data_IF_613072868166
#
_entry.id   IF_613072868166
#
_cell.length_a   1.000
_cell.length_b   1.000
_cell.length_c   1.000
_cell.angle_alpha   90.00
_cell.angle_beta   90.00
_cell.angle_gamma   90.00
#
_symmetry.space_group_name_H-M   'P 1'
#
loop_
_entity.id
_entity.type
_entity.pdbx_description
1 polymer ?
#
# COMPACT_ATOMS: atom_id res chain seq x y z
N UNK A 1 1.12 4.32 -25.21
CA UNK A 1 0.79 5.95 -24.83
C UNK A 1 0.17 4.97 -23.50
N UNK A 2 -0.44 5.68 -22.39
CA UNK A 2 -0.74 4.99 -21.34
C UNK A 2 -2.34 5.50 -21.26
N UNK A 3 -3.15 4.00 -21.01
CA UNK A 3 -4.57 4.48 -21.04
C UNK A 3 -5.13 5.14 -19.95
N UNK A 4 -6.14 5.96 -20.03
CA UNK A 4 -6.86 6.87 -19.06
C UNK A 4 -7.92 6.04 -18.24
N UNK A 5 -7.31 5.32 -17.47
CA UNK A 5 -7.84 3.97 -16.83
C UNK A 5 -7.35 4.43 -15.77
N UNK A 6 -7.97 4.40 -14.28
CA UNK A 6 -7.24 4.42 -12.67
C UNK A 6 -8.15 3.35 -12.31
N UNK A 7 -7.00 2.37 -12.12
CA UNK A 7 -6.93 1.08 -11.37
C UNK A 7 -6.73 1.19 -9.47
N UNK A 8 -8.31 0.96 -8.42
CA UNK A 8 -7.54 0.80 -7.25
C UNK A 8 -8.27 -0.39 -6.70
N UNK A 9 -7.70 -1.19 -5.40
CA UNK A 9 -8.22 -2.38 -4.66
C UNK A 9 -8.84 -1.64 -3.27
N UNK A 10 -9.99 -1.97 -3.77
CA UNK A 10 -10.60 -2.17 -2.28
C UNK A 10 -11.42 -3.39 -2.30
N UNK A 11 -11.07 -4.15 -1.35
CA UNK A 11 -11.24 -5.98 -0.69
C UNK A 11 -11.70 -5.95 0.70
N UNK A 12 -12.39 -6.88 0.98
CA UNK A 12 -13.34 -6.71 2.50
C UNK A 12 -14.20 -6.67 2.55
N UNK A 13 -15.41 -6.23 3.48
CA UNK A 13 -16.45 -6.09 3.81
C UNK A 13 -16.54 -4.76 4.42
N UNK A 14 -15.53 -4.17 4.54
CA UNK A 14 -15.13 -2.55 5.54
C UNK A 14 -15.77 -1.40 4.78
N UNK A 15 -16.51 -0.56 5.25
CA UNK A 15 -16.46 0.85 4.10
C UNK A 15 -15.54 1.86 3.97
N UNK A 16 -15.28 2.27 3.15
CA UNK A 16 -13.80 2.55 2.91
C UNK A 16 -14.25 4.31 3.63
N UNK A 17 -13.02 4.62 4.83
CA UNK A 17 -12.93 5.46 5.34
C UNK A 17 -12.78 6.90 4.49
N UNK A 18 -13.21 7.73 4.97
CA UNK A 18 -13.55 9.20 4.74
C UNK A 18 -12.17 9.59 4.06
N UNK A 19 -10.59 9.65 4.44
CA UNK A 19 -9.88 9.55 3.88
C UNK A 19 -9.60 9.18 2.39
N UNK A 20 -10.00 7.64 2.25
CA UNK A 20 -10.10 7.33 0.79
C UNK A 20 -11.37 7.86 0.00
N UNK A 21 -12.14 8.15 0.29
CA UNK A 21 -13.37 8.76 -0.05
C UNK A 21 -12.60 10.08 -0.65
N UNK A 22 -12.03 11.15 0.27
CA UNK A 22 -11.53 12.60 -0.48
C UNK A 22 -10.00 11.92 -1.28
N UNK A 23 -9.71 11.19 -1.02
CA UNK A 23 -8.82 11.09 -2.09
C UNK A 23 -9.33 10.44 -3.86
N UNK A 24 -10.66 9.35 -3.30
CA UNK A 24 -11.16 8.97 -4.69
C UNK A 24 -12.25 10.49 -5.46
N UNK A 25 -12.19 10.99 -4.42
CA UNK A 25 -12.95 12.68 -4.83
C UNK A 25 -11.99 14.07 -6.12
N UNK A 26 -10.86 13.08 -5.56
CA UNK A 26 -9.84 14.26 -6.09
C UNK A 26 -9.15 13.70 -7.56
N UNK A 27 -9.33 12.08 -7.81
CA UNK A 27 -9.35 11.52 -8.76
C UNK A 27 -10.39 11.87 -9.66
N UNK A 28 -11.43 12.22 -9.39
CA UNK A 28 -12.35 12.54 -10.24
C UNK A 28 -12.51 14.21 -10.82
N UNK A 29 -11.95 14.86 -9.80
CA UNK A 29 -11.86 16.45 -9.46
C UNK A 29 -10.61 16.09 -11.22
N UNK A 30 -9.83 15.96 -10.68
CA UNK A 30 -8.07 16.19 -11.65
C UNK A 30 -8.38 15.23 -12.89
N UNK A 31 -8.54 14.57 -12.98
CA UNK A 31 -8.80 13.51 -14.07
C UNK A 31 -10.12 13.02 -14.68
N UNK A 32 -11.59 13.88 -15.17
CA UNK A 32 -12.06 13.45 -15.21
C UNK A 32 -12.70 12.67 -16.18
N UNK A 33 -12.06 12.29 -17.09
CA UNK A 33 -12.17 11.87 -18.35
C UNK A 33 -11.36 10.43 -17.95
N UNK A 34 -10.62 10.33 -16.96
CA UNK A 34 -10.47 8.88 -16.65
C UNK A 34 -11.70 7.65 -16.48
N UNK A 35 -11.63 6.58 -16.91
CA UNK A 35 -12.33 5.54 -16.17
C UNK A 35 -12.07 4.86 -14.85
N UNK A 36 -12.49 4.85 -14.31
CA UNK A 36 -11.91 4.26 -12.59
C UNK A 36 -12.40 3.10 -12.29
N UNK A 37 -12.07 2.10 -11.81
CA UNK A 37 -12.10 0.52 -11.83
C UNK A 37 -11.67 0.24 -10.29
N UNK A 38 -12.56 -0.27 -9.64
CA UNK A 38 -12.40 -0.74 -8.58
C UNK A 38 -12.47 -2.31 -8.69
N UNK A 39 -11.28 -2.96 -8.09
CA UNK A 39 -10.74 -4.42 -7.95
C UNK A 39 -11.40 -4.34 -6.54
N UNK A 40 -12.22 -5.77 -6.65
CA UNK A 40 -13.12 -5.54 -5.26
C UNK A 40 -13.31 -7.52 -4.91
N UNK A 41 -13.86 -7.37 -3.79
CA UNK A 41 -14.14 -9.11 -3.52
C UNK A 41 -14.56 -10.09 -4.75
N UNK A 42 -15.12 -9.60 -5.52
CA UNK A 42 -15.71 -10.72 -6.74
C UNK A 42 -14.67 -10.73 -7.57
N UNK A 43 -13.65 -9.77 -7.86
CA UNK A 43 -12.32 -9.66 -8.77
C UNK A 43 -11.36 -10.53 -8.19
N UNK A 44 -10.91 -10.83 -6.74
CA UNK A 44 -10.47 -11.94 -6.37
C UNK A 44 -10.95 -13.30 -6.49
N UNK A 45 -12.43 -13.32 -6.03
CA UNK A 45 -13.01 -14.74 -6.72
C UNK A 45 -12.76 -14.86 -8.15
N UNK A 46 -12.62 -13.81 -9.32
CA UNK A 46 -12.55 -14.28 -10.34
C UNK A 46 -11.45 -14.90 -10.80
N UNK A 47 -9.93 -14.74 -10.31
CA UNK A 47 -8.39 -14.64 -10.64
C UNK A 47 -7.91 -16.02 -9.54
N UNK A 48 -7.28 -16.82 -10.86
CA UNK A 48 -6.41 -17.72 -9.97
C UNK A 48 -5.08 -17.65 -9.80
N UNK A 49 -4.69 -17.16 -8.44
CA UNK A 49 -3.47 -16.62 -8.41
C UNK A 49 -3.45 -17.30 -6.50
N UNK A 50 -2.08 -17.93 -6.43
CA UNK A 50 -2.44 -18.60 -5.34
C UNK A 50 -1.76 -17.93 -4.35
N UNK A 51 -0.95 -16.60 -4.29
CA UNK A 51 -0.14 -15.74 -3.54
C UNK A 51 -1.80 -14.78 -2.92
N UNK A 52 -2.69 -14.02 -3.50
CA UNK A 52 -3.35 -12.87 -3.55
C UNK A 52 -4.32 -13.69 -2.73
N UNK A 53 -5.46 -15.16 -3.11
CA UNK A 53 -6.13 -15.76 -2.62
C UNK A 53 -5.93 -16.09 -1.15
N UNK A 54 -4.42 -16.12 -1.17
CA UNK A 54 -3.61 -16.79 0.24
C UNK A 54 -3.73 -15.50 1.49
N UNK A 55 -3.29 -14.35 0.69
CA UNK A 55 -3.61 -13.10 1.33
C UNK A 55 -4.92 -12.39 1.66
N UNK A 56 -6.03 -12.70 0.93
CA UNK A 56 -7.55 -12.39 0.97
C UNK A 56 -7.38 -13.92 2.05
N UNK A 57 -7.45 -14.36 2.01
CA UNK A 57 -8.03 -15.63 3.09
C UNK A 57 -7.49 -15.49 4.69
N UNK A 58 -6.40 -14.99 4.30
CA UNK A 58 -5.45 -14.35 5.64
C UNK A 58 -6.13 -12.83 5.90
N UNK A 59 -7.01 -12.28 5.05
CA UNK A 59 -6.96 -10.56 5.72
C UNK A 59 -6.06 -9.87 5.50
N UNK A 60 -5.50 -10.29 4.64
CA UNK A 60 -3.76 -9.36 4.56
C UNK A 60 -4.36 -8.65 3.44
N UNK A 61 -5.17 -7.43 3.26
CA UNK A 61 -5.88 -6.61 2.21
C UNK A 61 -4.62 -6.06 1.34
N UNK A 62 -3.45 -5.77 1.80
CA UNK A 62 -2.26 -4.44 1.43
C UNK A 62 -1.62 -5.67 0.49
N UNK A 63 -1.41 -7.09 0.65
CA UNK A 63 -0.87 -7.79 -0.25
C UNK A 63 -1.61 -8.53 -0.96
N UNK A 64 -2.64 -8.47 -0.92
CA UNK A 64 -4.29 -8.34 -2.25
C UNK A 64 -3.87 -7.86 -3.09
N UNK A 65 -3.54 -6.17 -2.74
CA UNK A 65 -3.39 -4.98 -4.10
C UNK A 65 -1.75 -5.20 -4.55
N UNK A 66 -0.84 -5.93 -4.00
CA UNK A 66 0.50 -6.22 -4.48
C UNK A 66 0.42 -6.86 -5.61
N UNK A 67 -0.54 -8.02 -5.77
CA UNK A 67 -0.62 -8.34 -7.16
C UNK A 67 -2.00 -8.22 -8.34
N UNK A 68 -2.90 -7.27 -7.71
CA UNK A 68 -4.03 -6.39 -8.06
C UNK A 68 -3.22 -5.71 -8.68
N UNK A 69 -2.75 -4.89 -8.51
CA UNK A 69 -2.43 -3.41 -9.05
C UNK A 69 -0.93 -4.09 -10.24
N UNK A 70 -0.57 -5.38 -10.49
CA UNK A 70 0.29 -5.28 -11.32
C UNK A 70 -0.51 -6.22 -12.59
N UNK A 71 -0.93 -7.42 -12.31
CA UNK A 71 -2.53 -7.60 -12.99
C UNK A 71 -3.32 -6.76 -13.60
N UNK A 72 -3.78 -5.48 -12.94
CA UNK A 72 -4.50 -4.84 -13.67
C UNK A 72 -3.76 -3.91 -14.79
N UNK A 73 -2.59 -3.29 -14.21
CA UNK A 73 -1.54 -2.82 -15.08
C UNK A 73 -1.08 -3.50 -16.13
N UNK A 74 -0.57 -4.54 -15.81
CA UNK A 74 -0.41 -6.10 -17.36
C UNK A 74 -1.22 -6.03 -18.07
N UNK A 75 -2.98 -6.37 -17.60
CA UNK A 75 -4.08 -6.28 -18.15
C UNK A 75 -4.76 -5.38 -19.24
N UNK A 76 -4.71 -4.02 -18.97
CA UNK A 76 -5.91 -2.74 -19.26
C UNK A 76 -4.62 -1.74 -19.08
N UNK A 77 -3.22 -1.39 -18.92
CA UNK A 77 -2.47 -0.64 -19.04
C UNK A 77 -3.40 0.52 -17.61
N UNK A 78 -3.18 1.60 -18.22
CA UNK A 78 -3.60 3.09 -17.19
C UNK A 78 -2.54 3.18 -16.00
N UNK A 79 -3.43 3.20 -14.67
CA UNK A 79 -3.00 4.05 -13.86
C UNK A 79 -3.34 3.31 -12.68
N UNK A 80 -2.38 2.83 -11.83
CA UNK A 80 -2.69 2.36 -10.28
C UNK A 80 -2.06 3.30 -9.21
N UNK A 81 -3.32 3.11 -8.57
CA UNK A 81 -3.39 4.08 -7.31
C UNK A 81 -3.67 3.36 -5.92
N UNK A 82 -2.92 3.33 -4.97
CA UNK A 82 -3.10 3.50 -3.65
C UNK A 82 -4.68 4.03 -3.04
N UNK A 83 -5.28 3.85 -2.11
CA UNK A 83 -6.40 4.49 -1.97
C UNK A 83 -6.11 5.89 -1.03
N UNK A 84 -4.95 5.75 -0.62
CA UNK A 84 -4.50 6.71 0.19
C UNK A 84 -3.75 8.12 -0.43
N UNK A 85 -3.42 7.64 -1.75
CA UNK A 85 -3.20 8.88 -2.82
C UNK A 85 -4.01 9.84 -3.34
N UNK A 86 -3.34 10.98 -3.41
CA UNK A 86 -4.28 12.28 -3.10
C UNK A 86 -3.85 13.00 -4.65
N UNK A 87 -4.24 12.90 -5.92
CA UNK A 87 -4.35 13.81 -6.84
C UNK A 87 -4.24 15.41 -7.10
N UNK A 88 -3.30 16.33 -7.23
CA UNK A 88 -3.42 17.68 -7.44
C UNK A 88 -3.58 18.32 -8.44
N UNK A 89 -2.48 17.58 -9.90
CA UNK A 89 -2.71 17.51 -10.80
C UNK A 89 -3.44 16.66 -11.64
N UNK A 90 -3.68 17.30 -13.24
CA UNK A 90 -3.59 16.71 -14.43
C UNK A 90 -2.11 15.35 -14.86
N UNK A 91 -2.79 14.16 -15.16
CA UNK A 91 -1.44 13.24 -15.62
C UNK A 91 -1.41 13.15 -16.54
N UNK A 92 -1.84 13.65 -17.73
CA UNK A 92 -1.51 13.52 -19.01
C UNK A 92 -0.29 13.74 -19.76
N UNK A 93 0.42 14.31 -19.11
CA UNK A 93 1.72 14.60 -20.10
C UNK A 93 2.75 13.53 -19.05
N UNK A 94 2.49 12.79 -18.53
CA UNK A 94 2.73 11.32 -18.48
C UNK A 94 2.35 10.01 -19.31
N UNK A 95 1.44 10.66 -19.79
CA UNK A 95 0.93 9.01 -20.33
C UNK A 95 1.65 8.65 -21.67
N UNK A 96 2.48 9.86 -22.34
CA UNK A 96 3.49 9.38 -23.25
C UNK A 96 4.62 9.06 -23.18
N UNK A 97 4.61 8.37 -22.04
CA UNK A 97 5.47 7.20 -21.48
C UNK A 97 4.82 5.64 -21.48
N UNK A 98 5.82 4.74 -21.67
CA UNK A 98 5.41 3.11 -21.71
C UNK A 98 4.94 2.99 -20.01
N UNK A 99 6.04 3.36 -19.42
CA UNK A 99 5.96 3.01 -18.24
C UNK A 99 6.56 4.36 -16.82
N UNK A 100 5.14 4.46 -15.63
CA UNK A 100 5.92 6.08 -15.31
C UNK A 100 5.41 5.59 -13.73
N UNK A 101 6.30 6.05 -12.58
CA UNK A 101 6.48 6.08 -11.18
C UNK A 101 7.06 6.66 -10.67
N UNK A 102 7.03 6.80 -9.29
CA UNK A 102 7.97 7.91 -8.68
C UNK A 102 8.71 7.57 -7.35
N UNK A 103 10.03 7.80 -6.78
CA UNK A 103 10.38 7.63 -5.62
C UNK A 103 9.61 8.06 -4.37
N UNK A 104 9.09 6.70 -3.58
CA UNK A 104 8.31 6.86 -2.14
C UNK A 104 9.35 7.27 -1.29
N UNK A 105 9.30 8.28 -0.36
CA UNK A 105 10.12 8.79 0.81
C UNK A 105 9.52 8.68 1.91
N UNK A 106 9.56 7.72 2.94
CA UNK A 106 8.97 7.46 4.17
C UNK A 106 9.89 7.33 5.29
N UNK A 107 9.97 8.37 6.28
CA UNK A 107 10.80 8.23 7.81
C UNK A 107 12.59 7.68 7.13
N UNK A 108 12.89 8.53 6.11
CA UNK A 108 14.73 8.30 5.77
C UNK A 108 14.68 7.34 4.92
N UNK A 109 13.58 6.85 4.46
CA UNK A 109 13.77 5.29 3.48
C UNK A 109 13.20 5.91 2.14
N UNK A 110 13.96 5.24 1.40
CA UNK A 110 13.32 5.78 -0.48
C UNK A 110 13.72 4.32 -0.90
N UNK A 111 12.23 4.59 -1.74
CA UNK A 111 12.07 3.35 -2.72
C UNK A 111 11.72 3.94 -3.98
N UNK A 112 12.26 2.84 -5.25
CA UNK A 112 11.84 3.31 -6.45
C UNK A 112 10.73 2.93 -6.89
N UNK A 113 9.82 2.76 -6.35
CA UNK A 113 8.39 2.92 -6.53
C UNK A 113 7.23 3.61 -5.20
N UNK A 114 5.98 4.08 -5.64
CA UNK A 114 5.08 4.60 -4.82
C UNK A 114 4.06 4.16 -4.59
N UNK A 115 2.61 5.15 -4.07
CA UNK A 115 1.70 4.95 -4.44
C UNK A 115 1.04 5.32 -6.15
N UNK A 116 1.76 5.55 -6.56
CA UNK A 116 1.09 5.61 -8.44
C UNK A 116 2.02 4.84 -9.41
N UNK A 117 1.35 3.71 -10.26
CA UNK A 117 2.44 3.82 -11.03
C UNK A 117 1.53 3.62 -12.59
N UNK A 118 2.21 4.45 -13.40
CA UNK A 118 1.34 3.98 -14.81
C UNK A 118 1.92 3.13 -15.54
N UNK A 119 1.50 2.13 -16.63
CA UNK A 119 2.04 1.33 -17.60
C UNK A 119 0.90 1.48 -19.15
N UNK A 120 1.61 1.15 -20.00
CA UNK A 120 0.80 0.47 -21.14
C UNK A 120 0.42 -0.55 -20.50
N UNK A 121 -0.72 -1.02 -21.66
CA UNK A 121 -1.34 -2.77 -21.47
C UNK A 121 0.12 -3.36 -21.77
N UNK A 122 0.20 -4.79 -21.33
CA UNK A 122 1.32 -5.83 -22.12
C UNK A 122 3.01 -5.23 -21.42
N UNK A 123 3.06 -4.25 -20.46
CA UNK A 123 4.17 -3.66 -20.55
C UNK A 123 5.26 -4.46 -20.24
N UNK A 124 6.51 -4.18 -20.63
CA UNK A 124 7.78 -5.17 -19.97
C UNK A 124 8.35 -5.19 -18.66
N UNK A 125 8.37 -3.80 -17.87
CA UNK A 125 8.49 -3.91 -17.21
C UNK A 125 7.53 -3.68 -15.48
N UNK A 126 6.03 -3.76 -16.04
CA UNK A 126 5.18 -4.54 -15.79
C UNK A 126 5.02 -6.06 -15.49
N UNK A 127 5.69 -7.02 -16.66
CA UNK A 127 5.56 -8.32 -16.76
C UNK A 127 6.86 -8.71 -15.46
N UNK A 128 7.93 -8.08 -15.95
CA UNK A 128 9.39 -8.13 -14.71
C UNK A 128 8.59 -8.60 -13.37
N UNK A 129 7.75 -7.30 -13.10
CA UNK A 129 7.14 -7.24 -11.22
C UNK A 129 6.26 -7.99 -11.05
N UNK A 130 5.11 -8.57 -12.36
CA UNK A 130 4.09 -9.39 -11.91
C UNK A 130 4.51 -11.06 -12.09
N UNK A 131 5.80 -11.64 -12.86
CA UNK A 131 6.08 -12.37 -12.91
C UNK A 131 6.55 -13.67 -11.35
N UNK A 132 7.09 -12.78 -10.44
CA UNK A 132 7.09 -13.80 -9.06
C UNK A 132 6.50 -14.30 -8.72
N UNK A 133 5.06 -13.28 -8.71
CA UNK A 133 4.27 -13.76 -8.18
C UNK A 133 2.92 -15.12 -9.20
N UNK A 134 3.62 -15.64 -10.08
CA UNK A 134 3.45 -16.39 -10.74
C UNK A 134 3.83 -17.94 -10.11
N UNK A 135 4.42 -18.23 -9.22
CA UNK A 135 4.74 -18.93 -8.13
C UNK A 135 5.13 -18.63 -7.07
N UNK A 136 4.84 -17.65 -6.22
CA UNK A 136 4.93 -16.94 -4.81
C UNK A 136 3.93 -17.24 -4.28
N UNK A 137 4.18 -17.56 -2.59
CA UNK A 137 3.13 -18.19 -1.75
C UNK A 137 2.97 -17.21 -1.12
N UNK A 138 1.91 -16.40 -0.30
CA UNK A 138 1.81 -15.81 0.93
C UNK A 138 1.99 -16.53 2.02
N UNK A 139 1.51 -18.06 2.05
CA UNK A 139 1.74 -18.91 3.38
C UNK A 139 3.29 -19.49 3.25
N UNK A 140 4.18 -19.04 3.90
CA UNK A 140 5.62 -19.91 3.43
C UNK A 140 5.47 -21.43 4.31
N UNK A 141 6.47 -22.55 3.33
CA UNK A 141 6.40 -23.48 4.14
C UNK A 141 6.13 -24.00 6.10
N UNK A 142 6.61 -23.05 6.51
CA UNK A 142 6.58 -23.08 7.89
C UNK A 142 5.16 -22.74 8.81
N UNK A 143 4.36 -22.22 7.81
CA UNK A 143 3.01 -21.93 7.90
C UNK A 143 2.75 -20.06 8.28
N UNK A 144 4.08 -19.72 8.54
CA UNK A 144 3.98 -18.06 9.05
C UNK A 144 3.81 -17.48 7.69
N UNK A 145 3.27 -16.42 7.40
CA UNK A 145 2.66 -15.33 6.33
C UNK A 145 4.63 -14.50 5.99
N UNK A 146 4.49 -14.40 4.26
CA UNK A 146 5.51 -13.94 4.16
C UNK A 146 4.80 -12.36 3.93
N UNK A 147 5.60 -11.55 4.39
CA UNK A 147 5.19 -10.35 5.13
C UNK A 147 5.78 -8.97 4.56
N UNK A 148 6.71 -9.76 3.11
CA UNK A 148 7.80 -8.52 2.67
C UNK A 148 6.80 -7.77 1.81
N UNK A 149 7.18 -6.35 2.21
CA UNK A 149 6.76 -5.95 1.56
C UNK A 149 6.46 -5.42 -0.19
N UNK A 150 6.08 -4.96 -0.93
CA UNK A 150 6.12 -4.78 -2.49
C UNK A 150 7.36 -3.95 -2.53
N UNK A 151 7.76 -2.66 -1.46
CA UNK A 151 8.55 -1.56 -2.22
C UNK A 151 10.26 -2.52 -2.13
N UNK A 152 10.36 -3.44 -1.33
CA UNK A 152 11.70 -4.10 -1.19
C UNK A 152 11.24 -5.36 -2.35
N UNK A 153 10.73 -6.14 -3.18
CA UNK A 153 10.59 -6.84 -4.01
C UNK A 153 10.72 -6.04 -5.42
N UNK A 154 10.23 -5.11 -5.71
CA UNK A 154 9.80 -4.37 -6.83
C UNK A 154 11.60 -3.66 -6.78
N UNK A 155 12.55 -2.84 -5.88
CA UNK A 155 13.64 -3.08 -5.48
C UNK A 155 14.54 -3.66 -5.90
N UNK A 156 14.42 -4.81 -5.69
CA UNK A 156 15.06 -6.21 -5.77
C UNK A 156 15.25 -6.30 -7.71
N UNK A 157 13.77 -6.53 -8.07
CA UNK A 157 13.71 -6.76 -9.62
C UNK A 157 14.12 -5.70 -10.51
N UNK A 158 14.14 -4.29 -10.16
CA UNK A 158 14.67 -3.49 -10.60
C UNK A 158 16.19 -3.24 -10.72
N UNK A 159 17.30 -3.62 -9.58
CA UNK A 159 18.56 -3.59 -9.44
C UNK A 159 18.84 -4.85 -10.56
N UNK A 160 18.05 -6.04 -10.45
CA UNK A 160 18.12 -6.90 -11.37
C UNK A 160 18.17 -7.38 -12.38
N UNK A 161 17.26 -6.60 -13.07
CA UNK A 161 16.77 -6.30 -14.13
C UNK A 161 16.98 -4.98 -15.37
N UNK A 162 17.27 -4.15 -14.40
CA UNK A 162 17.16 -2.61 -15.01
C UNK A 162 18.54 -2.17 -14.82
N UNK A 163 19.18 -2.55 -13.67
CA UNK A 163 20.61 -1.82 -13.14
C UNK A 163 20.46 -0.83 -12.02
N UNK A 164 19.22 -0.55 -11.77
CA UNK A 164 18.92 0.80 -10.91
C UNK A 164 19.38 0.28 -9.21
N UNK A 165 20.48 0.08 -8.96
CA UNK A 165 20.73 0.18 -8.01
C UNK A 165 21.29 1.37 -6.63
N UNK A 166 21.09 1.08 -5.78
CA UNK A 166 21.62 1.77 -4.31
C UNK A 166 23.19 2.50 -4.07
N UNK A 167 23.46 3.78 -4.24
CA UNK A 167 22.11 4.57 -4.08
C UNK A 167 21.34 5.32 -4.96
N UNK A 168 20.26 5.30 -4.39
CA UNK A 168 19.54 6.07 -5.97
C UNK A 168 20.07 7.95 -6.05
N UNK A 169 19.53 8.16 -7.15
CA UNK A 169 19.51 9.53 -7.16
C UNK A 169 18.33 10.23 -7.12
N UNK A 170 17.10 10.63 -6.53
CA UNK A 170 15.81 10.71 -6.29
C UNK A 170 15.63 12.11 -6.53
N UNK A 171 17.11 13.26 -6.45
CA UNK A 171 16.35 14.39 -7.32
C UNK A 171 16.21 14.86 -8.75
N UNK A 172 16.14 13.57 -9.81
CA UNK A 172 16.30 13.59 -10.98
C UNK A 172 15.53 12.30 -11.11
N UNK A 173 15.24 12.48 -12.41
CA UNK A 173 14.18 11.41 -13.53
C UNK A 173 15.18 10.47 -13.44
N UNK A 174 15.14 9.18 -13.04
CA UNK A 174 15.96 8.02 -13.45
C UNK A 174 15.59 6.96 -14.62
N UNK A 175 15.87 6.88 -15.20
CA UNK A 175 15.50 6.11 -16.57
C UNK A 175 15.93 4.64 -15.90
N UNK A 176 14.37 3.89 -16.70
CA UNK A 176 14.64 2.42 -16.48
C UNK A 176 14.58 1.66 -17.94
N UNK A 177 13.93 1.76 -18.87
CA UNK A 177 14.54 1.57 -20.49
C UNK A 177 14.14 2.95 -21.07
N UNK A 178 14.01 3.10 -22.64
CA UNK A 178 13.88 4.51 -23.31
C UNK A 178 12.39 5.19 -23.28
N UNK A 179 11.14 4.23 -22.68
CA UNK A 179 10.34 5.18 -22.54
C UNK A 179 9.54 4.29 -21.12
N UNK A 180 10.62 4.07 -19.86
CA UNK A 180 9.97 3.96 -18.60
C UNK A 180 10.71 4.71 -17.92
N UNK A 181 10.13 5.61 -16.86
CA UNK A 181 10.72 6.65 -15.66
C UNK A 181 10.36 6.55 -14.38
N UNK A 182 11.19 6.63 -13.26
CA UNK A 182 11.21 7.15 -12.03
C UNK A 182 11.46 8.44 -11.79
N UNK A 183 10.02 8.89 -11.22
CA UNK A 183 10.24 10.75 -10.84
C UNK A 183 10.83 10.87 -9.95
N UNK A 184 11.27 11.98 -9.13
CA UNK A 184 11.51 12.42 -7.61
C UNK A 184 10.33 12.07 -7.24
N UNK A 185 10.19 12.28 -5.66
CA UNK A 185 9.02 12.06 -4.93
C UNK A 185 8.41 12.70 -4.65
N UNK A 186 8.30 14.22 -4.96
CA UNK A 186 7.63 15.42 -5.20
C UNK A 186 6.59 15.78 -6.19
N UNK A 187 6.98 14.19 -7.54
CA UNK A 187 5.94 14.62 -8.07
C UNK A 187 4.72 13.56 -7.96
N UNK A 188 4.86 12.78 -7.02
CA UNK A 188 4.08 11.27 -6.65
C UNK A 188 3.42 11.11 -5.16
N UNK A 189 4.50 11.48 -4.63
CA UNK A 189 4.72 11.10 -3.62
C UNK A 189 4.46 12.36 -2.08
N UNK A 190 5.33 13.49 -1.92
CA UNK A 190 5.51 14.04 -1.21
C UNK A 190 6.14 15.65 -1.41
N UNK A 191 5.08 16.84 -1.40
CA UNK A 191 5.52 17.83 -1.93
C UNK A 191 6.57 18.58 -1.49
N UNK A 192 7.28 19.68 -2.17
CA UNK A 192 8.35 20.38 -2.51
C UNK A 192 7.75 21.77 -2.14
N UNK A 193 7.93 22.55 -1.68
CA UNK A 193 7.95 24.05 -2.06
C UNK A 193 8.28 24.19 -3.25
N UNK A 194 8.00 24.87 -4.02
CA UNK A 194 8.78 25.54 -5.65
C UNK A 194 8.84 24.36 -6.74
N UNK A 195 8.28 23.36 -6.38
CA UNK A 195 8.98 22.34 -6.68
C UNK A 195 7.52 21.79 -7.75
N UNK A 196 7.66 20.94 -8.82
CA UNK A 196 6.12 20.47 -9.50
C UNK A 196 5.12 18.85 -8.82
N UNK A 197 4.66 18.89 -8.51
CA UNK A 197 3.51 18.29 -7.78
C UNK A 197 2.25 17.51 -8.24
N UNK A 198 2.09 16.34 -8.75
CA UNK A 198 0.60 15.76 -9.06
C UNK A 198 0.21 14.94 -8.40
N UNK A 199 0.90 14.15 -7.12
CA UNK A 199 0.24 13.52 -5.81
C UNK A 199 0.61 13.94 -4.62
N UNK A 200 -0.12 13.29 -3.89
CA UNK A 200 0.54 13.11 -2.27
C UNK A 200 -0.14 11.75 -2.07
N UNK A 201 1.32 11.35 -1.14
CA UNK A 201 0.82 9.84 -0.40
C UNK A 201 0.65 10.42 1.15
N UNK A 202 -0.27 9.62 1.62
CA UNK A 202 -0.68 10.09 2.85
C UNK A 202 -0.41 9.25 4.06
N UNK A 203 0.21 8.24 3.18
CA UNK A 203 1.01 7.23 4.38
C UNK A 203 -0.21 6.45 5.35
N UNK A 204 -1.14 6.52 4.86
CA UNK A 204 -2.61 6.03 5.81
C UNK A 204 -1.93 4.56 6.74
N UNK A 205 -1.26 3.65 5.85
CA UNK A 205 -0.69 2.58 6.39
C UNK A 205 -1.94 1.58 7.00
N UNK A 206 -3.06 1.43 6.60
CA UNK A 206 -4.31 0.89 6.41
C UNK A 206 -4.12 -0.12 7.57
N UNK A 207 -3.13 -1.02 6.91
CA UNK A 207 -2.74 -2.18 6.95
C UNK A 207 -2.10 -2.52 8.49
N UNK A 208 -1.70 -1.75 8.97
CA UNK A 208 -0.92 -1.76 10.32
C UNK A 208 -2.19 -1.68 11.39
N UNK A 209 -2.42 -2.17 12.29
CA UNK A 209 -3.31 -2.01 13.47
C UNK A 209 -2.73 -0.80 14.18
N UNK A 210 -3.83 0.05 14.81
CA UNK A 210 -3.41 1.35 15.03
C UNK A 210 -2.63 0.92 16.72
N UNK A 211 -2.85 -0.02 16.92
CA UNK A 211 -1.72 -0.57 18.64
C UNK A 211 -1.40 -1.86 17.82
N UNK A 212 0.16 -2.37 18.43
CA UNK A 212 0.60 -3.40 18.56
C UNK A 212 0.21 -3.52 20.03
N UNK A 213 -0.59 -4.87 20.45
CA UNK A 213 -0.40 -5.75 22.43
C UNK A 213 0.60 -6.80 22.10
N UNK A 214 1.20 -6.55 23.26
CA UNK A 214 2.17 -7.27 23.81
C UNK A 214 1.54 -7.80 25.77
N UNK A 215 0.96 -9.18 25.45
CA UNK A 215 0.89 -9.50 26.91
C UNK A 215 1.69 -9.72 27.30
N UNK A 216 2.14 -9.01 28.48
CA UNK A 216 2.83 -9.03 29.87
C UNK A 216 3.04 -9.96 30.97
N UNK A 217 1.56 -10.13 31.35
CA UNK A 217 1.21 -11.49 32.44
C UNK A 217 -0.10 -11.56 32.48
N UNK A 218 -0.60 -12.49 33.24
CA UNK A 218 -1.86 -12.49 33.57
C UNK A 218 -1.73 -12.60 34.86
N UNK A 219 -3.13 -12.09 35.62
CA UNK A 219 -3.45 -12.18 37.11
C UNK A 219 -5.22 -12.81 37.13
N UNK A 220 -5.61 -14.17 37.22
CA UNK A 220 -6.82 -14.75 37.09
C UNK A 220 -6.99 -14.04 35.91
N UNK A 221 -8.63 -13.48 35.71
CA UNK A 221 -9.08 -13.28 34.20
C UNK A 221 -8.54 -12.06 34.36
N UNK A 222 -7.54 -11.03 34.75
CA UNK A 222 -6.97 -10.33 34.25
C UNK A 222 -5.93 -10.39 33.62
N UNK A 223 -5.70 -9.52 32.57
CA UNK A 223 -4.71 -9.28 31.29
C UNK A 223 -3.57 -7.72 31.35
N UNK A 224 -2.79 -7.91 32.07
CA UNK A 224 -1.79 -6.85 32.06
C UNK A 224 -0.79 -6.66 30.25
N UNK A 225 -1.43 -5.58 29.49
CA UNK A 225 -0.83 -5.54 27.92
C UNK A 225 -0.17 -3.98 27.96
N UNK A 226 0.97 -4.35 27.71
CA UNK A 226 1.65 -3.28 26.81
C UNK A 226 1.13 -2.68 25.31
N UNK A 227 0.61 -1.81 25.10
CA UNK A 227 0.08 -1.22 24.18
C UNK A 227 1.13 -0.14 23.24
N UNK A 228 1.59 -0.90 22.56
CA UNK A 228 2.07 0.37 21.63
C UNK A 228 1.69 1.02 20.48
N UNK A 229 1.45 2.08 20.44
CA UNK A 229 0.88 2.99 19.41
C UNK A 229 1.72 3.57 18.38
N UNK A 230 1.38 2.92 17.18
CA UNK A 230 1.59 2.69 15.68
C UNK A 230 1.03 3.95 14.83
N UNK A 231 -0.66 4.26 15.48
CA UNK A 231 -0.91 5.49 14.41
C UNK A 231 -1.80 6.35 15.70
N UNK A 232 -1.92 7.74 15.09
CA UNK A 232 -2.80 8.77 16.21
C UNK A 232 -4.12 9.07 15.28
N UNK A 233 -4.53 7.93 14.61
CA UNK A 233 -6.30 8.03 14.64
C UNK A 233 -7.16 8.19 15.32
N UNK A 234 -7.10 7.28 16.13
CA UNK A 234 -8.47 6.69 17.32
C UNK A 234 -8.28 7.13 18.46
N UNK A 235 -8.82 6.87 19.49
CA UNK A 235 -9.16 7.01 20.85
C UNK A 235 -9.61 5.24 20.77
N UNK A 236 -10.03 4.75 20.51
CA UNK A 236 -10.67 3.41 20.56
C UNK A 236 -9.19 2.24 21.14
N UNK A 237 -9.21 1.59 21.97
CA UNK A 237 -8.39 0.64 22.33
C UNK A 237 -8.50 -0.34 21.95
N UNK A 238 -7.65 -1.23 21.52
CA UNK A 238 -7.78 -2.75 20.57
C UNK A 238 -8.16 -3.97 21.60
N UNK A 239 -9.55 -3.66 22.07
CA UNK A 239 -9.90 -4.66 23.13
C UNK A 239 -10.04 -5.78 22.37
N UNK A 240 -9.82 -7.31 22.76
CA UNK A 240 -10.48 -8.39 21.61
C UNK A 240 -12.38 -8.74 22.47
N UNK A 241 -12.49 -9.56 21.76
CA UNK A 241 -13.99 -10.06 22.52
C UNK A 241 -13.35 -10.70 23.90
N UNK A 242 -14.98 -10.06 24.26
CA UNK A 242 -14.98 -10.74 25.98
C UNK A 242 -14.03 -9.51 26.84
N UNK A 243 -12.99 -9.11 26.14
CA UNK A 243 -12.23 -7.98 27.48
C UNK A 243 -12.85 -6.88 27.24
N UNK A 244 -13.12 -6.42 29.05
CA UNK A 244 -13.33 -5.26 29.38
C UNK A 244 -12.07 -4.43 30.00
N UNK A 245 -12.17 -2.90 29.35
CA UNK A 245 -11.20 -2.12 29.83
C UNK A 245 -11.21 -2.01 31.03
N UNK A 246 -9.75 -2.07 32.60
CA UNK A 246 -10.46 -1.93 33.69
C UNK A 246 -9.32 -0.56 33.98
N UNK A 247 -8.43 -0.32 33.13
CA UNK A 247 -7.48 0.90 33.45
C UNK A 247 -6.76 0.91 32.58
N UNK A 248 -5.80 2.03 32.27
CA UNK A 248 -4.77 2.15 31.60
C UNK A 248 -4.02 3.44 31.81
N UNK A 249 -2.44 3.28 31.62
CA UNK A 249 -1.91 4.53 32.00
C UNK A 249 -0.57 4.38 30.63
N UNK A 250 -0.79 5.89 30.66
CA UNK A 250 0.08 6.49 29.42
C UNK A 250 2.15 6.16 29.87
N UNK A 251 2.40 5.82 29.39
CA UNK A 251 3.74 5.19 30.13
C UNK A 251 4.94 6.65 28.97
N UNK A 252 4.58 6.91 27.85
CA UNK A 252 4.99 7.81 27.34
C UNK A 252 3.79 8.10 25.98
N UNK A 253 4.02 9.07 25.24
CA UNK A 253 3.27 9.31 23.65
C UNK A 253 3.17 8.51 22.48
N UNK A 254 4.32 6.93 22.92
CA UNK A 254 4.05 5.76 21.93
C UNK A 254 3.28 4.83 22.94
N UNK A 255 3.66 4.79 24.43
CA UNK A 255 3.33 3.39 25.09
C UNK A 255 2.34 3.52 26.55
N UNK A 256 1.69 2.59 26.29
CA UNK A 256 0.44 2.91 27.19
C UNK A 256 0.92 1.05 28.22
N UNK A 257 -0.10 0.88 29.20
CA UNK A 257 0.11 0.09 29.57
C UNK A 257 -1.66 -0.57 29.86
N UNK A 258 -2.35 -1.33 29.54
CA UNK A 258 -3.79 -1.51 29.41
C UNK A 258 -3.86 -3.07 30.63
N UNK A 259 -4.60 -2.52 31.64
CA UNK A 259 -5.01 -3.88 32.04
C UNK A 259 -6.84 -3.76 31.80
N UNK A 260 -7.17 -5.33 31.22
CA UNK A 260 -8.46 -5.60 31.09
C UNK A 260 -8.95 -7.02 31.72
N UNK A 261 -10.10 -6.88 31.65
CA UNK A 261 -11.11 -8.43 32.51
C UNK A 261 -11.39 -9.02 31.15
N UNK A 262 -11.17 -10.33 31.34
CA UNK A 262 -11.46 -11.27 30.56
C UNK A 262 -12.42 -12.10 30.79
N UNK A 263 -14.25 -11.83 30.70
CA UNK A 263 -14.62 -13.22 30.82
C UNK A 263 -14.49 -14.19 29.46
N UNK A 264 -14.16 -15.42 30.44
CA UNK A 264 -13.92 -16.73 29.44
C UNK A 264 -15.70 -16.86 29.06
N UNK A 265 -16.16 -16.80 27.48
CA UNK A 265 -17.04 -17.35 27.63
C UNK A 265 -16.83 -19.04 27.64
#
# INVERSE_FOLDING_TARGET
>A
MIPKIIHYVWVGNAPKPELVLKCIASWKTHLPDYQIVEWNNDSVHALDNTYMQQAFAAGKWAFVSDYLRLYALQQYGGFYFDTDLEITADLDAFRQHDFVTGFEQFKKRLAPVTALMGATANNPVIRQLLQPYTSKQFIKADGQFDLTPNTGLISDIFAAKFGLVKPYNANHINKLTDNAFIYPSHYFCTPEAGKPGYAIHHFNGSWFEEYSRKLLFSIKEYKFIRLKRNKIRSALLPLQSGETKIWQLGLNARYSLLVVHSSHS
#
